data_IF_858822312339
#
_entry.id   IF_858822312339
#
_cell.length_a   1.000
_cell.length_b   1.000
_cell.length_c   1.000
_cell.angle_alpha   90.00
_cell.angle_beta   90.00
_cell.angle_gamma   90.00
#
_symmetry.space_group_name_H-M   'P 1'
#
loop_
_entity.id
_entity.type
_entity.pdbx_description
1 polymer ?
#
# COMPACT_ATOMS: atom_id res chain seq x y z
N UNK A 1 -27.14 -13.12 -92.56
CA UNK A 1 -27.53 -13.99 -91.10
C UNK A 1 -25.99 -14.18 -90.36
N UNK A 2 -25.88 -13.69 -89.22
CA UNK A 2 -25.27 -13.68 -88.02
C UNK A 2 -24.54 -12.18 -87.99
N UNK A 3 -24.98 -12.08 -86.87
CA UNK A 3 -25.07 -10.78 -85.74
C UNK A 3 -23.90 -10.85 -85.15
N UNK A 4 -22.77 -10.09 -85.06
CA UNK A 4 -21.60 -9.86 -84.36
C UNK A 4 -21.36 -9.12 -83.04
N UNK A 5 -21.83 -9.82 -81.92
CA UNK A 5 -22.02 -9.01 -80.60
C UNK A 5 -20.27 -8.28 -80.44
N UNK A 6 -20.60 -6.57 -80.01
CA UNK A 6 -19.89 -6.24 -79.43
C UNK A 6 -19.70 -6.33 -78.11
N UNK A 7 -19.23 -7.27 -76.78
CA UNK A 7 -19.10 -7.29 -75.81
C UNK A 7 -18.13 -5.99 -75.12
N UNK A 8 -18.26 -4.56 -74.49
CA UNK A 8 -18.11 -3.75 -74.10
C UNK A 8 -17.85 -4.46 -72.46
N UNK A 9 -16.39 -4.15 -72.42
CA UNK A 9 -15.32 -3.96 -70.51
C UNK A 9 -15.62 -3.09 -70.43
N UNK A 10 -15.90 -2.98 -69.26
CA UNK A 10 -16.29 -1.86 -67.95
C UNK A 10 -15.48 -2.12 -67.05
N UNK A 11 -14.02 -0.97 -67.21
CA UNK A 11 -13.18 -1.48 -66.33
C UNK A 11 -13.54 -0.21 -65.29
N UNK A 12 -14.51 -1.53 -63.65
CA UNK A 12 -14.24 -1.06 -62.46
C UNK A 12 -12.77 -0.55 -61.87
N UNK A 13 -12.57 1.07 -61.68
CA UNK A 13 -11.56 1.46 -61.01
C UNK A 13 -11.56 1.00 -59.68
N UNK A 14 -11.14 0.33 -59.00
CA UNK A 14 -11.82 0.56 -57.54
C UNK A 14 -10.08 1.12 -56.53
N UNK A 15 -10.58 2.47 -56.20
CA UNK A 15 -10.43 3.38 -55.12
C UNK A 15 -10.51 2.90 -54.41
N UNK A 16 -8.94 2.14 -54.09
CA UNK A 16 -9.00 2.03 -52.31
C UNK A 16 -8.33 3.42 -51.73
N UNK A 17 -9.40 3.75 -50.96
CA UNK A 17 -9.24 4.91 -49.58
C UNK A 17 -8.85 4.02 -48.42
N UNK A 18 -7.66 4.57 -48.50
CA UNK A 18 -6.98 4.47 -46.99
C UNK A 18 -6.70 5.15 -46.33
N UNK A 19 -7.66 4.93 -45.15
CA UNK A 19 -8.83 5.62 -44.47
C UNK A 19 -7.18 5.44 -42.87
N UNK A 20 -6.41 6.68 -42.84
CA UNK A 20 -5.26 6.56 -41.51
C UNK A 20 -6.19 6.30 -40.08
N UNK A 21 -6.01 4.94 -39.68
CA UNK A 21 -6.20 5.00 -38.32
C UNK A 21 -5.56 5.52 -37.21
N UNK A 22 -6.26 7.25 -37.02
CA UNK A 22 -5.65 8.06 -36.07
C UNK A 22 -5.75 7.00 -34.84
N UNK A 23 -4.49 6.52 -34.18
CA UNK A 23 -4.71 6.18 -32.78
C UNK A 23 -5.13 7.12 -31.92
N UNK A 24 -6.17 7.35 -31.33
CA UNK A 24 -6.80 8.07 -30.62
C UNK A 24 -5.81 8.11 -28.72
N UNK A 25 -4.61 8.42 -28.81
CA UNK A 25 -3.79 7.71 -27.46
C UNK A 25 -4.59 8.43 -26.15
N UNK A 26 -5.99 7.24 -25.83
CA UNK A 26 -6.65 7.57 -24.69
C UNK A 26 -6.22 7.93 -23.66
N UNK A 27 -6.63 9.31 -22.63
CA UNK A 27 -5.73 9.47 -21.77
C UNK A 27 -6.44 8.57 -20.36
N UNK A 28 -5.43 7.68 -19.58
CA UNK A 28 -5.91 6.97 -18.66
C UNK A 28 -6.57 7.60 -17.93
N UNK A 29 -7.86 7.62 -17.73
CA UNK A 29 -8.70 8.29 -16.91
C UNK A 29 -8.82 7.33 -15.50
N UNK A 30 -8.07 7.36 -14.26
CA UNK A 30 -8.24 6.17 -12.87
C UNK A 30 -9.52 6.75 -12.12
N UNK A 31 -10.27 5.95 -12.11
CA UNK A 31 -11.52 5.62 -10.76
C UNK A 31 -10.76 6.67 -9.01
N UNK A 32 -11.81 7.32 -8.96
CA UNK A 32 -11.67 7.95 -7.54
C UNK A 32 -12.12 7.11 -6.55
N UNK A 33 -11.61 7.08 -5.57
CA UNK A 33 -11.37 6.49 -4.22
C UNK A 33 -12.59 7.59 -4.01
N UNK A 34 -13.87 6.46 -2.49
CA UNK A 34 -14.97 7.00 -2.59
C UNK A 34 -14.39 7.21 -0.92
N UNK A 35 -14.85 8.26 -0.84
CA UNK A 35 -14.51 9.22 0.86
C UNK A 35 -15.02 8.13 2.08
N UNK A 36 -16.43 7.97 1.68
CA UNK A 36 -16.99 7.16 2.50
C UNK A 36 -16.57 5.56 3.21
N UNK A 37 -15.80 5.33 2.60
CA UNK A 37 -15.16 4.14 2.40
C UNK A 37 -14.70 3.79 3.86
N UNK A 38 -15.72 3.29 4.42
CA UNK A 38 -15.36 2.61 6.57
C UNK A 38 -13.87 1.59 6.05
N UNK A 39 -12.97 2.40 6.99
CA UNK A 39 -12.16 1.09 7.09
C UNK A 39 -12.48 0.09 7.75
N UNK A 40 -11.86 -1.14 7.47
CA UNK A 40 -11.71 -2.28 8.16
C UNK A 40 -10.76 -2.46 9.25
N UNK A 41 -11.18 -2.78 10.30
CA UNK A 41 -10.57 -2.93 11.67
C UNK A 41 -9.33 -4.38 11.07
N UNK A 42 -7.94 -4.30 11.39
CA UNK A 42 -7.39 -5.17 11.53
C UNK A 42 -6.47 -4.99 12.66
N UNK A 43 -6.05 -6.55 13.07
CA UNK A 43 -5.08 -6.93 13.86
C UNK A 43 -3.90 -6.15 13.55
N UNK A 44 -2.71 -5.54 14.33
CA UNK A 44 -1.28 -5.30 13.94
C UNK A 44 -0.75 -6.37 14.10
N UNK A 45 0.29 -6.35 13.00
CA UNK A 45 1.24 -7.92 12.46
C UNK A 45 2.57 -7.20 12.42
N UNK A 46 3.32 -7.67 13.68
CA UNK A 46 4.49 -7.88 13.66
C UNK A 46 5.81 -7.82 12.75
N UNK A 47 6.30 -6.72 12.65
CA UNK A 47 7.21 -6.69 10.96
C UNK A 47 8.43 -6.72 11.72
N UNK A 48 9.80 -6.88 10.80
CA UNK A 48 10.87 -6.56 10.99
C UNK A 48 11.25 -4.86 11.47
N UNK A 49 11.91 -5.00 12.47
CA UNK A 49 12.39 -3.52 12.78
C UNK A 49 11.49 -3.00 14.19
N UNK A 50 10.39 -3.75 14.07
CA UNK A 50 9.64 -3.21 15.69
C UNK A 50 10.20 -3.99 16.70
N UNK A 51 9.75 -3.09 17.85
CA UNK A 51 10.85 -3.97 19.40
C UNK A 51 9.70 -4.65 20.07
N UNK A 52 9.80 -5.65 20.72
CA UNK A 52 9.01 -6.09 21.27
C UNK A 52 9.48 -6.79 22.79
N UNK A 53 8.28 -6.30 23.57
CA UNK A 53 9.09 -6.66 25.12
C UNK A 53 8.02 -7.89 25.50
N UNK A 54 8.53 -8.60 25.83
CA UNK A 54 8.54 -9.94 25.80
C UNK A 54 8.59 -9.84 27.62
N UNK A 55 7.55 -10.67 28.48
CA UNK A 55 7.41 -10.55 29.91
C UNK A 55 7.06 -12.55 30.09
N UNK A 56 7.84 -12.88 30.66
CA UNK A 56 7.60 -14.48 31.01
C UNK A 56 6.93 -14.31 32.71
N UNK A 57 5.94 -14.75 32.75
CA UNK A 57 5.37 -14.59 34.38
C UNK A 57 6.16 -15.49 35.57
N UNK A 58 6.95 -14.63 36.77
CA UNK A 58 7.64 -15.39 37.43
C UNK A 58 8.73 -15.61 36.75
N UNK A 59 9.37 -15.50 35.82
CA UNK A 59 10.82 -15.66 35.00
C UNK A 59 11.17 -14.51 34.42
N UNK A 60 11.66 -13.23 36.06
CA UNK A 60 12.31 -11.88 34.60
C UNK A 60 13.76 -12.63 34.34
N UNK A 61 14.54 -13.31 34.06
CA UNK A 61 15.57 -13.99 33.87
C UNK A 61 15.75 -14.11 32.24
N UNK A 62 14.47 -14.54 31.87
CA UNK A 62 13.99 -14.62 30.78
C UNK A 62 13.21 -13.76 29.73
N UNK A 63 12.44 -13.12 30.69
CA UNK A 63 12.11 -11.49 30.14
C UNK A 63 12.72 -10.50 29.58
N UNK A 64 12.58 -9.97 28.17
CA UNK A 64 13.26 -9.09 27.72
C UNK A 64 12.53 -8.28 26.63
N UNK A 65 13.10 -7.24 26.22
CA UNK A 65 12.90 -6.26 25.05
C UNK A 65 13.78 -6.59 23.85
N UNK A 66 13.53 -6.70 22.93
CA UNK A 66 14.22 -7.60 21.72
C UNK A 66 13.49 -6.93 20.55
N UNK A 67 14.76 -6.35 19.34
CA UNK A 67 13.89 -5.89 18.43
C UNK A 67 13.62 -7.55 17.37
N UNK A 68 12.68 -7.29 16.49
CA UNK A 68 11.81 -7.94 15.68
C UNK A 68 13.77 -7.72 14.07
N UNK A 69 14.28 -8.63 13.86
CA UNK A 69 14.95 -8.94 12.74
C UNK A 69 14.66 -8.82 11.31
N UNK A 70 15.43 -8.42 10.73
CA UNK A 70 15.20 -7.81 9.51
C UNK A 70 14.86 -9.60 8.19
N UNK A 71 15.34 -10.28 9.32
CA UNK A 71 14.48 -11.74 8.60
C UNK A 71 13.53 -12.38 9.18
N UNK A 72 12.74 -11.03 10.52
CA UNK A 72 11.23 -11.41 10.72
C UNK A 72 11.14 -12.39 12.18
N UNK A 73 12.33 -12.88 12.54
CA UNK A 73 12.38 -13.57 13.58
C UNK A 73 13.24 -12.45 14.69
N UNK A 74 12.52 -13.54 16.14
CA UNK A 74 13.18 -12.74 17.33
C UNK A 74 14.33 -14.20 17.77
N UNK A 75 15.03 -13.25 18.91
CA UNK A 75 15.94 -14.40 19.45
C UNK A 75 15.75 -14.44 20.91
N UNK A 76 15.40 -15.12 21.89
CA UNK A 76 15.20 -14.53 23.57
C UNK A 76 16.20 -16.04 24.33
N UNK A 77 16.53 -15.41 25.42
CA UNK A 77 16.92 -16.78 26.55
C UNK A 77 15.97 -17.98 25.96
N UNK A 78 17.01 -19.05 25.90
CA UNK A 78 16.36 -20.29 25.71
C UNK A 78 15.36 -20.93 24.24
N UNK A 79 14.99 -19.86 24.09
CA UNK A 79 14.18 -19.44 22.55
C UNK A 79 14.85 -18.68 21.71
N UNK A 80 15.75 -19.36 20.76
CA UNK A 80 16.25 -18.90 19.08
C UNK A 80 15.85 -19.36 18.01
N UNK A 81 15.93 -18.11 17.20
CA UNK A 81 14.99 -18.11 15.89
C UNK A 81 13.60 -17.92 15.75
N UNK A 82 12.48 -17.56 16.48
CA UNK A 82 11.14 -17.75 16.26
C UNK A 82 10.56 -16.85 15.40
N UNK A 83 9.98 -17.50 14.46
CA UNK A 83 9.39 -16.34 13.54
C UNK A 83 8.19 -15.18 14.14
N UNK A 84 8.34 -14.11 14.47
CA UNK A 84 7.79 -13.14 15.16
C UNK A 84 6.77 -12.42 14.22
N UNK A 85 7.33 -12.42 12.59
CA UNK A 85 6.87 -11.35 11.26
C UNK A 85 5.85 -12.27 11.16
N UNK A 86 4.19 -11.31 11.06
CA UNK A 86 2.95 -11.64 9.98
C UNK A 86 2.49 -11.79 11.29
N UNK A 87 3.02 -11.91 12.86
CA UNK A 87 1.64 -12.44 13.88
C UNK A 87 1.53 -11.61 14.58
N UNK A 88 0.25 -11.67 15.21
CA UNK A 88 -0.49 -11.24 16.47
C UNK A 88 0.74 -11.52 17.38
N UNK A 89 0.73 -10.07 18.41
CA UNK A 89 1.22 -10.29 20.01
C UNK A 89 0.85 -11.06 20.47
N UNK A 90 -0.37 -11.48 20.92
CA UNK A 90 -1.06 -12.75 21.23
C UNK A 90 -0.60 -14.29 20.76
N UNK A 91 -0.66 -14.52 19.25
CA UNK A 91 -0.42 -15.27 18.36
C UNK A 91 1.76 -15.71 18.97
N UNK A 92 2.31 -14.74 18.84
CA UNK A 92 3.58 -14.54 19.08
C UNK A 92 3.92 -15.01 20.53
N UNK A 93 2.70 -14.80 21.54
CA UNK A 93 2.92 -15.19 22.92
C UNK A 93 2.53 -16.48 23.15
N UNK A 94 1.81 -17.04 22.36
CA UNK A 94 1.55 -18.56 22.10
C UNK A 94 2.69 -19.50 21.89
N UNK A 95 3.39 -18.96 20.41
CA UNK A 95 4.52 -19.61 20.14
C UNK A 95 5.60 -19.20 20.89
N UNK A 96 6.00 -18.59 21.66
CA UNK A 96 7.11 -18.31 23.02
C UNK A 96 6.63 -19.57 23.84
N UNK A 97 4.86 -19.74 24.52
CA UNK A 97 5.41 -20.24 25.92
C UNK A 97 5.31 -21.86 25.35
N UNK A 98 4.60 -22.33 23.77
CA UNK A 98 5.44 -24.13 23.57
C UNK A 98 6.65 -23.89 23.74
N UNK A 99 7.59 -22.73 22.62
CA UNK A 99 8.94 -22.99 23.05
C UNK A 99 9.97 -23.09 24.50
N UNK A 100 9.00 -22.00 25.48
CA UNK A 100 9.97 -22.09 26.77
C UNK A 100 9.18 -23.48 27.56
N UNK A 101 8.22 -24.16 27.01
CA UNK A 101 7.82 -25.05 28.22
C UNK A 101 8.38 -26.24 28.03
N UNK A 102 9.37 -26.78 27.08
CA UNK A 102 10.50 -27.44 27.39
C UNK A 102 11.53 -27.72 28.51
N UNK A 103 11.16 -25.83 28.77
CA UNK A 103 12.33 -25.74 29.64
C UNK A 103 11.49 -25.07 31.69
N UNK A 104 10.42 -24.14 31.05
CA UNK A 104 9.62 -23.66 32.54
C UNK A 104 8.67 -24.45 32.01
N UNK A 105 7.87 -25.31 33.02
CA UNK A 105 6.65 -25.63 33.86
C UNK A 105 5.03 -24.06 33.48
N UNK A 106 4.37 -24.60 32.43
CA UNK A 106 3.49 -23.76 32.11
C UNK A 106 3.89 -22.53 32.09
N UNK A 107 4.72 -21.70 31.41
CA UNK A 107 4.89 -20.50 31.07
C UNK A 107 3.57 -19.61 30.78
N UNK A 108 3.82 -18.72 31.30
CA UNK A 108 2.39 -17.88 30.76
C UNK A 108 3.27 -16.30 30.07
N UNK A 109 3.12 -16.02 29.08
CA UNK A 109 3.94 -14.99 28.22
C UNK A 109 2.71 -14.11 27.92
N UNK A 110 3.39 -12.74 28.01
CA UNK A 110 2.49 -11.31 27.37
C UNK A 110 3.83 -10.78 26.33
N UNK A 111 3.39 -10.11 25.48
CA UNK A 111 4.09 -10.05 24.38
C UNK A 111 3.68 -8.49 24.14
N UNK A 112 4.04 -7.66 24.03
CA UNK A 112 4.12 -6.12 23.67
C UNK A 112 4.74 -5.77 23.09
N UNK A 113 4.65 -4.66 21.62
CA UNK A 113 5.01 -3.96 20.85
C UNK A 113 5.47 -2.80 21.38
N UNK A 114 6.33 -2.39 21.67
CA UNK A 114 6.89 -0.96 21.91
C UNK A 114 7.45 -0.39 20.85
N UNK A 115 8.02 -0.55 19.36
CA UNK A 115 7.87 0.79 18.50
C UNK A 115 7.33 -0.50 17.57
N UNK A 116 6.78 0.71 16.47
CA UNK A 116 5.67 0.22 15.76
C UNK A 116 6.54 0.29 13.98
N UNK A 117 7.09 -0.47 13.12
CA UNK A 117 7.40 -0.06 11.93
C UNK A 117 6.42 -0.61 11.09
N UNK A 118 5.57 -1.80 11.59
CA UNK A 118 5.60 -3.40 10.88
C UNK A 118 6.28 -3.79 9.59
N UNK A 119 5.78 -4.94 8.75
CA UNK A 119 5.51 -4.99 7.58
C UNK A 119 5.35 -4.06 6.54
N UNK A 120 6.11 -4.12 5.55
CA UNK A 120 6.06 -3.11 4.41
C UNK A 120 4.55 -3.19 3.40
N UNK A 121 3.76 -4.30 3.95
CA UNK A 121 2.36 -4.54 3.52
C UNK A 121 1.63 -3.46 4.31
N UNK A 122 1.67 -3.14 5.45
CA UNK A 122 1.35 -2.55 6.72
C UNK A 122 1.70 -0.66 6.48
N UNK A 123 2.26 -0.60 6.18
CA UNK A 123 3.36 1.08 5.88
C UNK A 123 2.14 1.51 4.30
N UNK A 124 2.21 3.04 4.81
CA UNK A 124 1.94 3.80 3.68
C UNK A 124 3.05 4.28 3.04
N UNK A 125 3.59 4.35 2.03
CA UNK A 125 4.38 5.03 1.31
C UNK A 125 4.27 6.28 0.28
N UNK A 126 4.68 6.92 1.02
CA UNK A 126 5.00 8.58 -0.29
C UNK A 126 5.88 8.60 -0.95
N UNK A 127 5.90 8.88 -2.39
CA UNK A 127 6.81 9.03 -2.97
C UNK A 127 6.88 10.10 -3.89
N UNK A 128 7.51 11.00 -4.55
CA UNK A 128 7.74 12.17 -5.23
C UNK A 128 7.35 13.62 -4.57
N UNK A 129 6.87 14.24 -5.25
CA UNK A 129 6.62 15.61 -4.27
C UNK A 129 5.94 16.33 -3.12
N UNK A 130 6.15 15.31 -2.35
CA UNK A 130 5.95 15.42 -0.56
C UNK A 130 6.97 15.92 -0.44
N UNK A 131 6.90 16.88 0.81
CA UNK A 131 8.12 17.95 1.46
C UNK A 131 9.03 16.88 2.29
N UNK A 132 8.78 15.55 2.92
CA UNK A 132 9.52 14.96 3.30
C UNK A 132 8.91 12.93 2.69
N UNK A 133 9.18 12.83 1.71
CA UNK A 133 9.26 11.69 0.86
C UNK A 133 9.58 10.43 2.03
N UNK A 134 8.28 9.23 2.59
CA UNK A 134 8.72 8.61 3.72
C UNK A 134 7.69 7.51 3.78
N UNK A 135 8.19 6.09 4.36
CA UNK A 135 7.38 5.16 4.59
C UNK A 135 6.81 5.43 6.12
N UNK A 136 5.60 5.50 5.98
CA UNK A 136 4.59 6.01 7.39
C UNK A 136 4.11 3.92 8.29
N UNK A 137 4.21 3.92 9.53
CA UNK A 137 2.93 3.23 10.11
C UNK A 137 1.43 2.87 10.08
N UNK A 138 0.46 2.41 9.32
CA UNK A 138 -0.69 2.87 9.26
C UNK A 138 -1.06 2.76 10.71
N UNK A 139 -1.99 3.51 10.52
CA UNK A 139 -2.61 3.26 12.10
C UNK A 139 -4.17 3.34 11.52
N UNK A 140 -5.71 2.55 12.46
CA UNK A 140 -6.70 2.80 12.10
C UNK A 140 -7.41 3.88 11.79
N UNK A 141 -8.49 3.93 11.50
CA UNK A 141 -9.08 5.36 10.66
C UNK A 141 -7.91 6.40 10.12
N UNK A 142 -6.67 6.14 9.51
CA UNK A 142 -5.67 7.32 8.66
C UNK A 142 -6.13 7.60 7.55
N UNK A 143 -6.52 8.55 7.40
CA UNK A 143 -6.61 9.59 5.93
C UNK A 143 -5.72 9.89 5.43
N UNK A 144 -5.69 10.58 4.14
CA UNK A 144 -4.71 11.34 3.22
C UNK A 144 -4.60 12.25 3.80
N UNK A 145 -5.16 13.02 4.11
CA UNK A 145 -4.98 14.43 5.26
C UNK A 145 -4.06 14.32 6.32
N UNK A 146 -3.96 12.81 7.14
CA UNK A 146 -3.17 12.34 8.39
C UNK A 146 -1.64 12.49 7.55
N UNK A 147 -2.15 11.44 6.01
CA UNK A 147 -0.46 11.19 5.49
C UNK A 147 -0.12 12.57 5.33
N UNK A 148 -0.66 13.63 4.65
CA UNK A 148 0.05 14.80 3.88
C UNK A 148 0.77 15.56 5.45
N UNK A 149 -0.07 15.17 6.61
CA UNK A 149 0.44 16.44 7.50
C UNK A 149 1.64 15.39 8.15
N UNK A 150 1.82 14.07 7.99
CA UNK A 150 2.85 13.79 8.59
C UNK A 150 4.01 13.65 7.67
N UNK A 151 3.74 13.66 6.26
CA UNK A 151 5.34 13.97 5.61
C UNK A 151 5.42 15.26 4.85
N UNK A 152 4.77 16.64 5.74
CA UNK A 152 4.89 18.20 5.94
C UNK A 152 4.17 18.83 4.86
N UNK A 153 3.55 17.66 4.06
CA UNK A 153 2.63 18.83 2.94
C UNK A 153 3.30 18.09 1.30
N UNK A 154 2.68 18.84 0.38
CA UNK A 154 3.50 19.23 -0.69
C UNK A 154 4.12 20.28 -0.95
N UNK A 155 5.24 19.78 -2.00
CA UNK A 155 6.35 20.73 -2.40
C UNK A 155 5.84 22.01 -3.32
N UNK A 156 6.19 22.93 -3.53
CA UNK A 156 5.60 24.33 -4.89
C UNK A 156 5.50 23.39 -5.70
N UNK A 157 6.36 22.40 -6.07
CA UNK A 157 6.57 21.82 -7.64
C UNK A 157 5.36 20.63 -7.82
N UNK A 158 4.70 20.36 -6.66
CA UNK A 158 3.49 19.34 -7.08
C UNK A 158 2.73 19.50 -7.77
N UNK A 159 1.94 18.81 -8.48
CA UNK A 159 0.81 18.47 -8.97
C UNK A 159 -0.35 17.53 -8.44
N UNK A 160 -0.73 18.37 -7.14
CA UNK A 160 -1.02 17.81 -6.35
C UNK A 160 -2.73 17.18 -6.90
N UNK A 161 -3.42 17.61 -7.69
CA UNK A 161 -4.28 16.78 -8.49
C UNK A 161 -4.30 15.91 -9.90
N UNK A 162 -3.03 15.39 -9.83
CA UNK A 162 -2.68 14.39 -10.30
C UNK A 162 -2.06 13.17 -9.61
N UNK A 163 -1.63 13.88 -8.40
CA UNK A 163 -1.61 11.92 -7.51
C UNK A 163 -2.53 11.27 -7.79
N UNK A 164 -1.65 9.95 -7.05
CA UNK A 164 -2.55 8.95 -7.28
C UNK A 164 -1.93 7.74 -5.96
N UNK A 165 -3.12 6.96 -5.11
CA UNK A 165 -2.84 6.23 -5.04
C UNK A 165 -2.94 4.69 -5.23
N UNK A 166 -1.75 3.86 -5.33
CA UNK A 166 -1.69 2.69 -5.70
C UNK A 166 -2.06 1.63 -4.47
N UNK A 167 -3.09 0.90 -4.94
CA UNK A 167 -3.93 0.26 -3.59
C UNK A 167 -3.28 -1.42 -4.54
N UNK A 168 -3.07 -2.56 -3.65
CA UNK A 168 -3.59 -3.51 -3.72
C UNK A 168 -4.71 -3.98 -3.40
N UNK A 169 -5.92 -4.35 -4.42
CA UNK A 169 -7.19 -5.19 -4.15
C UNK A 169 -7.13 -6.54 -4.88
N UNK A 170 -7.55 -7.58 -4.33
CA UNK A 170 -7.54 -8.83 -4.48
C UNK A 170 -6.10 -9.64 -5.30
N UNK A 171 -4.85 -8.78 -4.56
CA UNK A 171 -4.00 -9.43 -5.35
C UNK A 171 -3.21 -8.53 -6.79
N UNK A 172 -3.97 -7.48 -7.05
CA UNK A 172 -3.95 -6.60 -7.91
C UNK A 172 -3.43 -4.97 -7.98
N UNK A 173 -2.37 -4.31 -8.51
CA UNK A 173 -2.38 -3.34 -7.92
C UNK A 173 -3.39 -2.51 -8.82
N UNK A 174 -4.25 -1.74 -8.40
CA UNK A 174 -4.93 -0.69 -8.70
C UNK A 174 -4.59 0.65 -8.66
N UNK A 175 -4.76 1.78 -9.54
CA UNK A 175 -4.65 3.11 -9.63
C UNK A 175 -5.63 3.92 -9.15
N UNK A 176 -5.76 5.05 -7.78
CA UNK A 176 -6.71 5.92 -7.85
C UNK A 176 -6.26 7.21 -7.73
N UNK A 177 -7.21 8.08 -8.18
CA UNK A 177 -7.19 9.32 -8.93
C UNK A 177 -7.38 9.74 -7.06
N UNK A 178 -6.77 11.31 -6.60
CA UNK A 178 -6.64 11.77 -5.47
C UNK A 178 -6.70 13.38 -5.93
N UNK A 179 -7.50 14.26 -4.95
CA UNK A 179 -7.22 16.03 -5.53
C UNK A 179 -7.18 15.94 -4.39
N UNK A 180 -5.75 16.63 -4.32
CA UNK A 180 -4.34 16.91 -3.25
C UNK A 180 -4.38 18.57 -3.13
N UNK A 181 -4.76 19.30 -4.48
CA UNK A 181 -4.77 20.77 -4.68
C UNK A 181 -6.05 21.25 -4.00
N UNK A 182 -7.20 20.52 -4.24
CA UNK A 182 -8.44 20.73 -3.37
C UNK A 182 -8.03 20.45 -2.33
N UNK A 183 -7.92 19.15 -1.98
CA UNK A 183 -8.05 19.41 -0.15
C UNK A 183 -7.07 20.09 0.51
N UNK A 184 -5.70 20.56 -0.03
CA UNK A 184 -4.71 21.25 0.90
C UNK A 184 -5.44 22.73 0.39
N UNK A 185 -5.61 23.66 -0.67
CA UNK A 185 -5.58 24.44 -0.67
C UNK A 185 -6.76 25.27 -1.08
N UNK A 186 -7.44 24.22 -1.75
CA UNK A 186 -9.51 24.36 -1.11
C UNK A 186 -10.19 24.85 -0.42
N UNK A 187 -9.77 23.34 0.33
CA UNK A 187 -9.92 23.29 1.84
C UNK A 187 -11.39 22.34 1.43
N UNK A 188 -11.18 21.95 0.25
CA UNK A 188 -12.67 20.47 0.03
C UNK A 188 -12.23 19.30 1.01
N UNK A 189 -13.26 19.01 2.07
CA UNK A 189 -12.96 18.15 2.53
C UNK A 189 -13.23 16.67 1.99
N UNK A 190 -13.77 16.58 0.99
CA UNK A 190 -14.84 15.29 0.01
C UNK A 190 -13.62 15.06 -0.52
N UNK A 191 -12.74 15.31 -0.86
CA UNK A 191 -11.13 14.58 -1.46
C UNK A 191 -10.34 14.09 -0.08
N UNK A 192 -10.97 14.39 0.83
CA UNK A 192 -9.85 13.63 2.09
C UNK A 192 -10.78 11.85 2.01
N UNK A 193 -9.90 11.15 1.04
CA UNK A 193 -9.98 9.53 1.43
C UNK A 193 -9.63 8.85 2.55
N UNK A 194 -10.16 7.55 2.82
CA UNK A 194 -9.64 6.99 3.89
C UNK A 194 -8.50 6.20 3.28
N UNK A 195 -7.27 6.11 3.88
CA UNK A 195 -5.77 5.33 3.59
C UNK A 195 -5.98 3.78 3.72
N UNK A 196 -5.44 3.13 3.00
CA UNK A 196 -5.23 1.53 3.60
C UNK A 196 -3.97 0.94 3.74
N UNK A 197 -4.19 -0.04 4.60
CA UNK A 197 -2.77 -0.80 4.85
C UNK A 197 -1.84 -0.93 3.14
N UNK A 198 -0.85 -0.89 3.13
CA UNK A 198 0.24 -1.11 1.92
C UNK A 198 0.10 -0.26 0.89
N UNK A 199 -0.78 1.38 1.22
CA UNK A 199 -1.59 1.88 -0.02
C UNK A 199 -0.03 2.82 0.01
N UNK A 200 0.33 3.15 -1.58
CA UNK A 200 1.16 4.24 -1.77
C UNK A 200 0.90 4.99 -2.56
N UNK A 201 1.20 6.34 -2.03
CA UNK A 201 0.81 7.75 -2.44
C UNK A 201 1.61 8.50 -3.46
N UNK A 202 1.31 8.56 -4.29
CA UNK A 202 2.59 9.14 -5.76
C UNK A 202 1.75 10.70 -5.72
N UNK A 203 2.73 11.39 -5.76
CA UNK A 203 2.72 13.01 -5.85
C UNK A 203 3.56 13.42 -6.97
N UNK A 204 3.27 13.19 -8.49
CA UNK A 204 4.06 13.94 -9.11
C UNK A 204 4.23 15.36 -9.05
N UNK A 205 5.68 15.63 -10.23
CA UNK A 205 6.23 17.10 -10.35
C UNK A 205 4.80 17.50 -11.44
N UNK A 206 4.85 18.59 -11.52
CA UNK A 206 4.22 19.65 -12.23
C UNK A 206 5.01 19.77 -13.33
N UNK A 207 4.46 19.84 -14.59
CA UNK A 207 4.92 20.11 -16.11
C UNK A 207 4.42 21.64 -16.46
N UNK A 208 5.38 22.73 -16.08
CA UNK A 208 5.15 23.70 -16.87
C UNK A 208 4.16 23.77 -18.44
#
# INVERSE_FOLDING_TARGET
MNALRIRTATWFSCFAVVIPLLSLGGCKTYPFLNPDEKPVAHDYLIGPGDNVDIIVWRNPEVSMAVPVRPDGKITTPLVEDLTASGKTSTQLARDIEEALSKYIQQPVVTVVVTEFVGPYSEQIRVIGEAAEPQALPYREEMTLMDVLIAVGGMTDFAAGNRARIVRNVDGKQQQFSVRLDDLIRDGDVTANVPMKQGDVLVIPESYF
#
